data_IF_922492002339
#
_entry.id   IF_922492002339
#
_cell.length_a   1.000
_cell.length_b   1.000
_cell.length_c   1.000
_cell.angle_alpha   90.00
_cell.angle_beta   90.00
_cell.angle_gamma   90.00
#
_symmetry.space_group_name_H-M   'P 1'
#
loop_
_entity.id
_entity.type
_entity.pdbx_description
1 polymer ?
#
# COMPACT_ATOMS: atom_id res chain seq x y z
N UNK A 1 -27.76 -19.89 -24.03
CA UNK A 1 -26.88 -20.48 -23.20
C UNK A 1 -25.53 -19.85 -23.54
N UNK A 2 -25.01 -19.90 -24.51
CA UNK A 2 -23.47 -19.24 -25.19
C UNK A 2 -23.05 -17.90 -24.15
N UNK A 3 -23.91 -17.05 -24.68
CA UNK A 3 -24.13 -15.65 -24.26
C UNK A 3 -23.94 -15.64 -22.59
N UNK A 4 -24.87 -16.38 -21.54
CA UNK A 4 -24.62 -16.48 -20.21
C UNK A 4 -23.44 -17.24 -20.12
N UNK A 5 -22.95 -18.05 -20.36
CA UNK A 5 -21.15 -18.44 -20.15
C UNK A 5 -20.56 -17.30 -20.46
N UNK A 6 -20.15 -16.74 -21.60
CA UNK A 6 -19.68 -15.72 -21.50
C UNK A 6 -19.30 -14.54 -20.39
N UNK A 7 -20.64 -13.86 -20.52
CA UNK A 7 -20.77 -12.97 -19.46
C UNK A 7 -20.67 -13.40 -17.77
N UNK A 8 -20.86 -14.97 -17.35
CA UNK A 8 -20.14 -15.58 -16.28
C UNK A 8 -18.38 -15.56 -16.24
N UNK A 9 -17.78 -16.03 -17.48
CA UNK A 9 -16.43 -15.79 -17.15
C UNK A 9 -16.21 -14.50 -17.27
N UNK A 10 -16.63 -13.67 -18.03
CA UNK A 10 -16.23 -12.12 -17.99
C UNK A 10 -16.11 -11.39 -16.47
N UNK A 11 -16.98 -11.78 -15.86
CA UNK A 11 -17.76 -10.98 -14.46
C UNK A 11 -16.59 -11.87 -13.69
N UNK A 12 -16.16 -12.76 -13.32
CA UNK A 12 -15.14 -13.89 -12.83
C UNK A 12 -13.60 -13.52 -13.18
N UNK A 13 -13.25 -13.25 -14.55
CA UNK A 13 -11.83 -12.76 -14.33
C UNK A 13 -12.26 -11.03 -13.86
N UNK A 14 -13.37 -9.95 -14.29
CA UNK A 14 -13.23 -8.75 -13.46
C UNK A 14 -12.59 -9.20 -11.76
N UNK A 15 -13.64 -10.16 -11.14
CA UNK A 15 -13.56 -10.40 -9.35
C UNK A 15 -11.89 -10.43 -9.02
N UNK A 16 -10.93 -11.35 -10.50
CA UNK A 16 -9.33 -11.83 -9.34
C UNK A 16 -8.62 -10.23 -9.91
N UNK A 17 -9.25 -9.18 -11.00
CA UNK A 17 -8.15 -8.21 -11.28
C UNK A 17 -8.50 -7.01 -9.89
N UNK A 18 -9.48 -7.21 -8.55
CA UNK A 18 -9.93 -5.98 -7.66
C UNK A 18 -8.30 -6.46 -6.69
N UNK A 19 -7.81 -7.53 -6.67
CA UNK A 19 -7.11 -7.70 -5.74
C UNK A 19 -5.58 -6.82 -6.17
N UNK A 20 -5.18 -6.24 -6.61
CA UNK A 20 -3.94 -5.94 -7.28
C UNK A 20 -3.75 -4.56 -6.12
N UNK A 21 -2.39 -5.40 -5.00
CA UNK A 21 -2.21 -4.12 -4.87
C UNK A 21 -1.01 -2.91 -5.32
N UNK A 22 -1.42 -1.54 -4.65
CA UNK A 22 -0.42 -0.86 -5.38
C UNK A 22 0.93 -0.95 -5.40
N UNK A 23 1.34 -0.19 -5.89
CA UNK A 23 2.60 -0.29 -6.73
C UNK A 23 2.84 0.90 -6.57
N UNK A 24 4.42 1.07 -5.48
CA UNK A 24 5.20 2.19 -5.65
C UNK A 24 6.29 2.21 -6.39
N UNK A 25 6.47 3.92 -7.14
CA UNK A 25 7.36 3.63 -7.83
C UNK A 25 9.00 3.75 -6.91
N UNK A 26 8.56 4.47 -5.97
CA UNK A 26 9.67 4.68 -5.02
C UNK A 26 9.60 4.13 -3.71
N UNK A 27 10.82 3.24 -3.15
CA UNK A 27 10.92 2.43 -1.99
C UNK A 27 12.56 3.19 -1.11
N UNK A 28 12.10 3.33 -0.17
CA UNK A 28 13.41 3.74 0.48
C UNK A 28 13.41 3.70 1.51
N UNK A 29 14.69 3.53 2.59
CA UNK A 29 14.47 3.13 3.93
C UNK A 29 15.23 4.26 4.08
N UNK A 30 14.72 4.94 5.63
CA UNK A 30 14.76 6.10 6.11
C UNK A 30 14.95 6.03 7.48
N UNK A 31 15.36 7.09 8.17
CA UNK A 31 15.19 7.26 10.19
C UNK A 31 14.08 8.49 10.20
N UNK A 32 13.02 8.06 10.84
CA UNK A 32 12.26 8.71 10.82
C UNK A 32 11.96 9.37 12.62
N UNK A 33 12.03 10.91 12.46
CA UNK A 33 12.44 11.42 14.01
C UNK A 33 11.03 12.00 14.17
N UNK A 34 10.56 11.91 14.67
CA UNK A 34 9.39 13.11 15.84
C UNK A 34 9.83 13.67 17.44
N UNK A 35 10.09 15.28 16.62
CA UNK A 35 10.30 15.57 18.00
C UNK A 35 9.53 17.00 18.63
N UNK A 36 8.52 15.95 19.32
CA UNK A 36 7.39 17.33 19.84
C UNK A 36 7.59 17.47 21.56
N UNK A 37 7.10 18.47 21.75
CA UNK A 37 6.75 18.38 23.55
C UNK A 37 6.21 17.40 24.11
N UNK A 38 5.68 16.84 23.55
CA UNK A 38 4.99 15.25 23.93
C UNK A 38 5.17 13.79 24.19
N UNK A 39 5.84 14.13 22.47
CA UNK A 39 6.12 12.73 22.18
C UNK A 39 7.25 12.82 21.54
N UNK A 40 7.99 11.52 22.00
CA UNK A 40 9.70 11.60 20.93
C UNK A 40 9.27 9.67 20.51
N UNK A 41 10.24 9.86 19.32
CA UNK A 41 10.26 8.74 18.42
C UNK A 41 11.49 9.15 17.56
N UNK A 42 12.23 7.79 17.31
CA UNK A 42 13.32 7.95 16.50
C UNK A 42 13.57 6.08 16.16
N UNK A 43 13.31 5.90 15.03
CA UNK A 43 13.13 4.53 14.58
C UNK A 43 13.50 4.49 12.68
N UNK A 44 14.06 3.30 12.41
CA UNK A 44 14.03 2.83 10.81
C UNK A 44 12.69 2.63 10.39
N UNK A 45 12.39 3.22 9.29
CA UNK A 45 11.70 2.95 8.41
C UNK A 45 11.53 2.93 6.97
N UNK A 46 10.49 2.71 6.03
CA UNK A 46 10.35 2.65 4.77
C UNK A 46 9.44 4.33 4.78
N UNK A 47 10.11 4.47 3.44
CA UNK A 47 8.71 5.72 2.73
C UNK A 47 8.90 5.39 1.42
N UNK A 48 8.02 5.33 1.06
CA UNK A 48 6.90 5.08 -0.39
C UNK A 48 6.04 6.43 -1.28
N UNK A 49 6.80 6.17 -2.05
CA UNK A 49 6.20 7.17 -3.43
C UNK A 49 5.81 6.46 -4.90
N UNK A 50 3.92 7.03 -4.90
CA UNK A 50 3.76 7.46 -6.62
C UNK A 50 3.06 8.77 -6.80
N UNK A 51 2.70 8.85 -8.04
CA UNK A 51 2.45 9.72 -8.32
C UNK A 51 0.86 10.58 -7.29
N UNK A 52 0.38 9.95 -6.96
CA UNK A 52 -0.52 10.28 -6.37
C UNK A 52 -0.66 10.50 -4.60
N UNK A 53 0.41 9.27 -3.93
CA UNK A 53 0.69 8.92 -2.97
C UNK A 53 1.97 9.05 -2.21
N UNK A 54 1.93 9.64 -0.75
CA UNK A 54 3.14 8.97 -0.06
C UNK A 54 2.78 8.17 1.40
N UNK A 55 3.35 6.92 1.54
CA UNK A 55 3.41 6.47 2.70
C UNK A 55 4.44 6.37 3.36
N UNK A 56 4.55 6.27 4.13
CA UNK A 56 5.25 5.78 5.23
C UNK A 56 5.20 5.14 6.53
N UNK A 57 5.90 4.18 6.33
CA UNK A 57 6.12 2.94 7.05
C UNK A 57 6.82 3.16 8.41
N UNK A 58 6.39 2.08 9.64
CA UNK A 58 7.13 2.83 10.85
C UNK A 58 6.85 1.69 11.65
N UNK A 59 7.76 0.43 12.12
CA UNK A 59 7.84 -0.40 12.83
C UNK A 59 7.58 -0.29 14.64
N UNK A 60 8.40 0.45 15.61
CA UNK A 60 8.68 0.22 16.57
C UNK A 60 7.61 0.40 17.41
N UNK A 61 6.36 1.13 16.69
CA UNK A 61 4.74 1.49 17.26
C UNK A 61 4.03 -0.11 17.72
N UNK A 62 4.45 -1.02 17.56
CA UNK A 62 3.62 -2.40 16.75
C UNK A 62 4.07 -3.06 18.00
N UNK A 63 4.21 -2.72 19.13
CA UNK A 63 4.24 -4.01 20.10
C UNK A 63 3.31 -3.42 21.41
#
# INVERSE_FOLDING_TARGET
MRLKKILSVLLMSLLLNACASKEYTKQESVFIVFKTPTFRYADLGFIYENDDETKVEIYSSGQ
#
